data_IF_400485851640
#
_entry.id   IF_400485851640
#
_cell.length_a   1.000
_cell.length_b   1.000
_cell.length_c   1.000
_cell.angle_alpha   90.00
_cell.angle_beta   90.00
_cell.angle_gamma   90.00
#
_symmetry.space_group_name_H-M   'P 1'
#
loop_
_entity.id
_entity.type
_entity.pdbx_description
1 polymer ?
#
# COMPACT_ATOMS: atom_id res chain seq x y z
N UNK A 1 27.99 -15.78 -35.99
CA UNK A 1 27.26 -16.28 -35.50
C UNK A 1 27.61 -16.53 -34.37
N UNK A 2 28.11 -15.80 -33.28
CA UNK A 2 27.93 -15.97 -31.62
C UNK A 2 26.47 -15.44 -30.32
N UNK A 3 26.00 -15.87 -30.35
CA UNK A 3 24.44 -15.42 -29.65
C UNK A 3 25.02 -16.01 -28.12
N UNK A 4 26.46 -15.14 -27.28
CA UNK A 4 26.62 -15.14 -25.88
C UNK A 4 25.67 -16.17 -25.14
N UNK A 5 26.78 -17.27 -24.57
CA UNK A 5 25.88 -18.17 -23.55
C UNK A 5 25.57 -17.62 -22.01
N UNK A 6 25.88 -16.68 -21.77
CA UNK A 6 25.20 -16.04 -21.02
C UNK A 6 24.23 -16.06 -21.04
N UNK A 7 22.71 -15.80 -22.22
CA UNK A 7 21.78 -15.73 -21.89
C UNK A 7 20.54 -16.81 -22.27
N UNK A 8 21.80 -17.56 -22.19
CA UNK A 8 20.86 -19.32 -22.38
C UNK A 8 21.03 -19.49 -20.45
N UNK A 9 22.01 -19.51 -20.22
CA UNK A 9 21.69 -19.60 -18.60
C UNK A 9 20.82 -18.80 -17.68
N UNK A 10 20.73 -17.35 -18.21
CA UNK A 10 19.69 -17.26 -17.14
C UNK A 10 18.60 -17.25 -17.43
N UNK A 11 18.01 -18.11 -18.77
CA UNK A 11 17.01 -17.78 -19.07
C UNK A 11 16.01 -19.49 -18.35
N UNK A 12 17.35 -20.73 -18.42
CA UNK A 12 17.19 -21.86 -17.93
C UNK A 12 16.69 -21.45 -16.13
N UNK A 13 17.67 -20.61 -15.57
CA UNK A 13 17.30 -20.19 -14.14
C UNK A 13 15.98 -20.09 -13.82
N UNK A 14 15.35 -18.98 -14.65
CA UNK A 14 13.99 -18.43 -15.03
C UNK A 14 13.05 -19.52 -14.63
N UNK A 15 13.38 -20.37 -15.84
CA UNK A 15 12.33 -21.76 -15.79
C UNK A 15 12.14 -22.68 -14.50
N UNK A 16 13.61 -22.71 -13.88
CA UNK A 16 13.40 -23.78 -12.86
C UNK A 16 12.45 -22.99 -11.50
N UNK A 17 12.90 -21.45 -11.69
CA UNK A 17 12.21 -21.01 -10.72
C UNK A 17 11.21 -21.14 -10.54
N UNK A 18 10.01 -20.76 -11.56
CA UNK A 18 8.92 -20.89 -12.05
C UNK A 18 8.24 -22.11 -11.59
N UNK A 19 9.09 -23.32 -12.19
CA UNK A 19 8.70 -24.38 -11.89
C UNK A 19 9.00 -25.23 -10.45
N UNK A 20 9.66 -24.24 -9.66
CA UNK A 20 9.38 -24.13 -8.06
C UNK A 20 8.52 -23.77 -7.44
N UNK A 21 8.10 -22.77 -7.80
CA UNK A 21 6.92 -21.70 -7.21
C UNK A 21 6.06 -22.58 -7.31
N UNK A 22 5.38 -22.85 -8.50
CA UNK A 22 4.20 -23.88 -9.16
C UNK A 22 4.12 -24.82 -7.83
N UNK A 23 5.04 -25.71 -7.71
CA UNK A 23 5.35 -26.76 -7.25
C UNK A 23 4.86 -26.27 -5.46
N UNK A 24 5.19 -25.55 -4.93
CA UNK A 24 5.12 -24.90 -3.23
C UNK A 24 3.60 -24.47 -3.72
N UNK A 25 3.00 -24.20 -4.26
CA UNK A 25 1.30 -24.21 -4.28
C UNK A 25 0.61 -25.01 -3.91
N UNK A 26 1.11 -26.41 -4.83
CA UNK A 26 0.41 -27.55 -5.09
C UNK A 26 0.28 -28.41 -3.80
N UNK A 27 1.55 -28.00 -2.89
CA UNK A 27 1.81 -28.82 -1.92
C UNK A 27 0.70 -28.04 -0.55
N UNK A 28 -0.08 -27.18 -0.78
CA UNK A 28 -1.00 -26.82 0.67
C UNK A 28 -2.10 -27.54 0.65
N UNK A 29 -2.76 -28.06 -0.28
CA UNK A 29 -4.31 -29.03 -0.76
C UNK A 29 -3.57 -30.11 -0.51
N UNK A 30 -3.74 -30.60 0.90
CA UNK A 30 -3.97 -32.12 1.27
C UNK A 30 -3.64 -31.96 3.52
N UNK A 31 -5.25 -31.51 3.97
CA UNK A 31 -6.04 -32.35 5.38
C UNK A 31 -6.96 -31.87 5.54
N UNK A 32 -7.98 -32.70 6.02
CA UNK A 32 -9.13 -32.29 6.03
C UNK A 32 -9.72 -31.68 7.17
N UNK A 33 -10.60 -30.86 6.87
CA UNK A 33 -12.02 -30.48 7.51
C UNK A 33 -12.23 -30.01 8.89
N UNK A 34 -12.81 -29.51 9.65
CA UNK A 34 -14.77 -29.98 9.70
C UNK A 34 -15.65 -28.87 8.65
N UNK A 35 -16.53 -29.16 8.53
CA UNK A 35 -17.88 -28.74 7.93
C UNK A 35 -18.39 -27.65 9.11
N UNK A 36 -18.64 -25.98 8.56
CA UNK A 36 -19.68 -25.65 8.66
C UNK A 36 -20.55 -25.09 7.40
N UNK A 37 -22.01 -25.16 7.68
CA UNK A 37 -22.73 -24.93 6.72
C UNK A 37 -22.77 -23.24 6.95
N UNK A 38 -22.89 -23.20 5.31
CA UNK A 38 -23.31 -21.45 5.27
C UNK A 38 -23.23 -21.41 3.11
N UNK A 39 -24.13 -20.89 3.28
CA UNK A 39 -24.90 -20.60 1.60
C UNK A 39 -23.93 -20.03 0.61
N UNK A 40 -23.89 -20.47 -0.54
CA UNK A 40 -23.48 -20.10 -1.90
C UNK A 40 -24.24 -18.50 -1.54
N UNK A 41 -23.23 -17.78 -1.29
CA UNK A 41 -23.45 -16.01 -1.73
C UNK A 41 -22.47 -15.68 -3.00
N UNK A 42 -23.77 -16.13 -4.16
CA UNK A 42 -23.35 -15.18 -5.92
C UNK A 42 -22.51 -14.05 -5.21
N UNK A 43 -21.43 -13.64 -5.60
CA UNK A 43 -20.56 -12.52 -5.68
C UNK A 43 -20.96 -11.02 -6.53
N UNK A 44 -22.22 -10.47 -5.87
CA UNK A 44 -22.33 -9.43 -7.12
C UNK A 44 -21.20 -8.48 -6.63
N UNK A 45 -21.16 -8.45 -8.54
CA UNK A 45 -20.15 -7.45 -9.02
C UNK A 45 -20.46 -5.99 -8.48
N UNK A 46 -19.35 -5.74 -7.47
CA UNK A 46 -20.32 -4.46 -6.31
C UNK A 46 -18.85 -3.40 -6.51
N UNK A 47 -18.81 -2.92 -7.92
CA UNK A 47 -17.49 -2.22 -8.35
C UNK A 47 -18.29 -0.70 -8.14
N UNK A 48 -19.83 -0.64 -8.32
CA UNK A 48 -20.56 0.93 -7.67
C UNK A 48 -20.83 0.66 -6.36
N UNK A 49 -20.46 -0.18 -5.75
CA UNK A 49 -19.93 0.06 -3.86
C UNK A 49 -18.76 0.33 -3.43
N UNK A 50 -18.00 0.06 -3.52
CA UNK A 50 -16.53 0.19 -3.70
C UNK A 50 -16.27 1.41 -4.36
N UNK A 51 -16.49 2.06 -5.40
CA UNK A 51 -16.43 3.34 -5.99
C UNK A 51 -16.56 4.17 -4.74
N UNK A 52 -18.26 4.53 -4.52
CA UNK A 52 -18.86 5.33 -3.62
C UNK A 52 -18.27 5.86 -2.90
N UNK A 53 -17.75 4.41 -1.72
CA UNK A 53 -16.74 4.50 -0.19
C UNK A 53 -15.50 5.01 -0.66
N UNK A 54 -15.02 4.38 -1.99
CA UNK A 54 -13.69 5.16 -2.36
C UNK A 54 -13.83 6.93 -2.37
N UNK A 55 -14.77 7.48 -3.09
CA UNK A 55 -15.02 8.99 -3.21
C UNK A 55 -15.26 9.68 -1.68
N UNK A 56 -15.79 8.66 -0.86
CA UNK A 56 -16.42 9.16 0.67
C UNK A 56 -14.91 9.43 1.41
N UNK A 57 -13.83 8.52 1.21
CA UNK A 57 -12.60 8.34 1.72
C UNK A 57 -11.94 9.71 1.54
N UNK A 58 -11.58 10.02 -0.37
CA UNK A 58 -10.78 11.11 -0.54
C UNK A 58 -11.83 11.94 0.37
N UNK A 59 -13.17 12.24 0.25
CA UNK A 59 -13.62 13.96 0.66
C UNK A 59 -13.91 13.86 2.60
N UNK A 60 -12.90 12.57 3.00
CA UNK A 60 -12.57 12.40 4.69
C UNK A 60 -11.99 13.59 4.96
N UNK A 61 -12.46 14.05 6.28
CA UNK A 61 -11.88 15.41 6.77
C UNK A 61 -10.41 15.07 6.93
N UNK A 62 -9.75 13.41 7.37
CA UNK A 62 -8.57 13.26 7.53
C UNK A 62 -7.39 13.27 6.35
N UNK A 63 -7.78 13.05 5.35
CA UNK A 63 -7.84 12.93 4.11
C UNK A 63 -7.42 14.01 3.46
N UNK A 64 -8.36 15.28 3.61
CA UNK A 64 -8.25 17.09 2.96
C UNK A 64 -7.46 17.39 4.15
N UNK A 65 -7.35 16.85 5.40
CA UNK A 65 -6.45 17.94 6.18
C UNK A 65 -5.21 17.49 6.31
N UNK A 66 -4.95 15.99 6.14
CA UNK A 66 -3.29 15.52 5.79
C UNK A 66 -2.93 16.34 4.39
N UNK A 67 -3.66 16.14 3.04
CA UNK A 67 -3.60 16.98 2.39
C UNK A 67 -3.32 18.53 2.34
N UNK A 68 -4.09 19.26 2.99
CA UNK A 68 -4.02 20.49 3.26
C UNK A 68 -2.60 20.70 4.12
N UNK A 69 -2.39 19.64 4.82
CA UNK A 69 -0.81 19.97 5.65
C UNK A 69 0.27 20.07 4.61
N UNK A 70 -0.23 18.98 3.96
CA UNK A 70 1.72 18.76 2.53
C UNK A 70 1.35 19.83 1.55
N UNK A 71 0.24 20.74 1.22
CA UNK A 71 -0.21 21.87 0.63
C UNK A 71 0.77 22.97 1.10
N UNK A 72 1.08 23.27 1.99
CA UNK A 72 1.77 24.49 3.13
C UNK A 72 3.78 23.96 2.69
N UNK A 73 3.60 23.12 1.86
CA UNK A 73 4.96 22.61 1.78
C UNK A 73 4.76 22.19 -0.10
N UNK A 74 4.38 22.80 -0.75
CA UNK A 74 3.12 22.68 -2.01
C UNK A 74 3.40 21.05 -2.61
N UNK A 75 2.92 20.52 -1.47
CA UNK A 75 2.81 18.77 -1.75
C UNK A 75 1.54 18.12 -2.34
N UNK A 76 0.93 17.41 -2.14
CA UNK A 76 -0.11 16.34 -2.40
C UNK A 76 0.05 15.06 -2.01
N UNK A 77 -0.60 14.68 -1.26
CA UNK A 77 -0.92 13.19 -1.06
C UNK A 77 -1.37 12.45 -2.24
N UNK A 78 -0.56 11.56 -2.65
CA UNK A 78 -0.86 10.73 -3.44
C UNK A 78 -2.02 9.36 -3.25
N UNK A 79 -3.13 9.28 -2.86
CA UNK A 79 -4.08 9.18 -2.26
C UNK A 79 -4.41 7.29 -2.98
N UNK A 80 -4.67 6.26 -2.44
CA UNK A 80 -4.67 4.28 -2.64
C UNK A 80 -5.47 4.71 -3.83
N UNK A 81 -6.49 5.90 -4.23
CA UNK A 81 -7.41 5.49 -5.29
C UNK A 81 -6.66 5.07 -6.85
N UNK A 82 -5.55 5.75 -6.81
CA UNK A 82 -4.77 5.61 -7.78
C UNK A 82 -4.03 4.69 -8.15
N UNK A 83 -3.59 4.01 -6.97
CA UNK A 83 -2.63 2.98 -6.98
C UNK A 83 -4.13 1.73 -7.40
N UNK A 84 -4.96 2.12 -6.93
CA UNK A 84 -6.11 0.72 -6.79
C UNK A 84 -6.61 0.97 -8.97
N UNK A 85 -6.65 1.90 -9.36
CA UNK A 85 -7.37 2.21 -10.87
C UNK A 85 -5.96 1.59 -11.46
N UNK A 86 -4.36 1.39 -11.15
CA UNK A 86 -3.24 0.94 -11.72
C UNK A 86 -3.85 -0.97 -11.29
N UNK A 87 -3.93 -1.00 -10.57
CA UNK A 87 -4.10 -2.20 -9.98
C UNK A 87 -2.99 -2.77 -8.92
N UNK A 88 -2.64 -2.07 -8.58
CA UNK A 88 -1.71 -1.80 -6.95
C UNK A 88 -2.50 -1.58 -5.88
N UNK A 89 -2.92 -2.89 -4.83
CA UNK A 89 -3.50 -3.29 -3.76
C UNK A 89 -2.32 -3.00 -2.26
N UNK A 90 -1.71 -2.39 -2.52
CA UNK A 90 -0.94 -2.66 -1.71
C UNK A 90 0.40 -1.71 -1.42
N UNK A 91 0.95 -0.69 -0.51
CA UNK A 91 1.86 0.20 -0.51
C UNK A 91 2.11 0.32 0.95
N UNK A 92 3.47 1.30 1.17
CA UNK A 92 3.81 1.80 2.06
C UNK A 92 4.13 3.23 1.87
N UNK A 93 3.35 4.52 2.45
CA UNK A 93 3.63 5.45 2.82
C UNK A 93 4.72 6.32 3.59
N UNK A 94 5.62 6.70 3.07
CA UNK A 94 7.13 6.36 3.97
C UNK A 94 7.45 8.52 3.46
N UNK A 95 8.86 8.94 4.54
CA UNK A 95 9.69 9.93 4.23
C UNK A 95 10.45 10.15 3.17
N UNK A 96 10.31 10.78 1.99
CA UNK A 96 11.41 10.48 1.22
C UNK A 96 12.03 11.63 0.62
N UNK A 97 11.53 12.70 0.55
CA UNK A 97 11.60 14.12 0.54
C UNK A 97 11.93 15.41 1.32
N UNK A 98 12.64 15.88 1.66
CA UNK A 98 12.97 16.62 2.74
C UNK A 98 12.26 18.42 2.29
N UNK A 99 11.51 18.10 1.38
CA UNK A 99 10.64 19.44 1.02
C UNK A 99 9.77 19.27 1.27
N UNK A 100 9.15 17.84 1.53
CA UNK A 100 7.40 17.89 2.27
C UNK A 100 8.13 17.00 3.43
N UNK A 101 9.18 16.61 3.84
CA UNK A 101 9.28 16.44 4.79
C UNK A 101 8.97 17.26 6.66
N UNK A 102 9.44 18.83 5.95
CA UNK A 102 8.91 19.58 7.18
C UNK A 102 7.52 19.87 7.32
N UNK A 103 6.44 19.74 6.54
CA UNK A 103 4.93 19.24 7.01
C UNK A 103 4.59 17.95 7.45
N UNK A 104 5.55 16.95 6.89
CA UNK A 104 5.34 15.56 7.38
C UNK A 104 5.78 15.09 8.19
N UNK A 105 6.98 15.30 8.92
CA UNK A 105 7.66 14.59 10.53
C UNK A 105 7.09 15.45 11.55
N UNK A 106 6.02 14.89 11.81
CA UNK A 106 5.44 15.59 13.28
C UNK A 106 4.07 14.22 13.16
N UNK A 107 3.70 14.32 14.38
CA UNK A 107 2.91 12.88 15.07
C UNK A 107 1.46 13.98 14.61
N UNK A 108 0.89 14.78 14.58
CA UNK A 108 -0.49 15.03 14.11
C UNK A 108 -0.57 14.80 12.71
N UNK A 109 0.71 14.86 11.58
CA UNK A 109 0.76 14.59 10.87
C UNK A 109 0.51 13.42 10.35
N UNK A 110 1.24 12.26 10.93
CA UNK A 110 1.75 10.94 11.06
C UNK A 110 0.05 10.16 11.28
N UNK A 111 -0.40 10.68 12.35
CA UNK A 111 -1.55 10.18 12.59
C UNK A 111 -2.82 10.30 12.01
N UNK A 112 -3.18 11.44 11.44
CA UNK A 112 -3.79 12.16 9.96
C UNK A 112 -3.70 10.84 9.26
N UNK A 113 -2.65 10.79 8.16
CA UNK A 113 -2.50 9.84 7.14
C UNK A 113 -2.72 8.62 7.04
N UNK A 114 -2.68 8.50 9.08
CA UNK A 114 -2.72 7.20 9.42
C UNK A 114 -4.28 6.44 8.94
N UNK A 115 -4.92 7.64 9.75
CA UNK A 115 -6.28 7.25 9.64
C UNK A 115 -7.38 7.85 8.45
N UNK A 116 -6.14 8.36 7.26
CA UNK A 116 -6.68 8.57 5.70
C UNK A 116 -6.82 7.36 5.31
N UNK A 117 -5.83 6.64 5.46
CA UNK A 117 -5.33 5.38 5.06
C UNK A 117 -5.53 4.23 4.97
N UNK A 118 -6.83 4.12 6.56
CA UNK A 118 -7.57 3.44 7.20
C UNK A 118 -8.83 3.14 6.44
N UNK A 119 -9.27 4.35 6.48
CA UNK A 119 -10.33 4.53 5.45
C UNK A 119 -10.61 3.93 4.14
N UNK A 120 -9.49 4.03 3.47
CA UNK A 120 -9.35 3.42 2.11
C UNK A 120 -9.19 1.86 1.92
N UNK A 121 -8.25 1.31 3.39
CA UNK A 121 -8.14 0.12 3.77
C UNK A 121 -9.76 -0.71 4.09
N UNK A 122 -10.31 0.00 4.83
CA UNK A 122 -11.94 -0.37 5.29
C UNK A 122 -12.72 -0.43 4.05
N UNK A 123 -12.17 0.55 2.99
CA UNK A 123 -13.48 0.67 1.93
C UNK A 123 -13.01 0.23 0.53
N UNK A 124 -11.56 -0.65 0.51
CA UNK A 124 -11.22 -1.56 -0.59
C UNK A 124 -10.22 -2.90 -0.20
N UNK A 125 -10.37 -3.17 0.99
CA UNK A 125 -9.70 -4.55 1.24
C UNK A 125 -8.36 -4.45 1.06
N UNK A 126 -8.02 -2.94 0.59
CA UNK A 126 -6.14 -2.66 0.34
C UNK A 126 -5.66 -3.16 1.68
N UNK A 127 -3.91 -3.28 1.20
CA UNK A 127 -3.16 -3.24 2.38
C UNK A 127 -1.89 -1.99 2.43
N UNK A 128 -2.64 -0.34 2.35
CA UNK A 128 -1.72 0.70 2.40
C UNK A 128 -1.78 1.27 3.84
N UNK A 129 -0.28 1.21 3.82
CA UNK A 129 0.04 2.10 5.44
C UNK A 129 0.73 3.32 5.16
N UNK A 130 1.15 4.12 6.29
CA UNK A 130 1.98 4.36 6.77
C UNK A 130 3.03 3.59 7.07
N UNK A 131 4.40 3.79 6.85
CA UNK A 131 5.43 3.38 7.75
C UNK A 131 5.29 3.01 9.12
N UNK A 132 5.79 1.97 9.63
CA UNK A 132 5.72 2.08 11.22
C UNK A 132 6.81 3.36 11.96
N UNK A 133 5.78 3.66 13.08
CA UNK A 133 6.37 4.73 13.40
C UNK A 133 7.74 5.16 13.71
N UNK A 134 8.08 3.99 14.47
CA UNK A 134 9.78 4.32 14.56
C UNK A 134 11.06 4.11 13.15
N UNK A 135 10.01 3.52 12.20
CA UNK A 135 10.77 4.27 10.82
C UNK A 135 10.33 5.17 10.53
N UNK A 136 9.24 5.69 10.11
CA UNK A 136 8.73 6.77 9.63
C UNK A 136 9.62 8.05 10.71
N UNK A 137 9.88 8.01 11.69
CA UNK A 137 10.85 8.86 12.85
C UNK A 137 12.15 9.15 11.88
N UNK A 138 12.81 7.39 11.56
CA UNK A 138 14.14 7.72 11.15
C UNK A 138 14.23 8.00 10.08
N UNK A 139 13.49 7.99 8.73
CA UNK A 139 13.40 8.34 7.77
C UNK A 139 13.02 9.59 7.65
N UNK A 140 12.67 10.44 8.72
CA UNK A 140 12.70 11.89 9.02
C UNK A 140 14.22 12.56 9.08
N UNK A 141 14.94 11.76 9.90
CA UNK A 141 16.13 12.20 10.29
C UNK A 141 17.07 11.89 9.22
N UNK A 142 16.70 10.99 8.44
CA UNK A 142 17.74 10.87 7.12
C UNK A 142 17.41 11.76 6.11
N UNK A 143 16.20 12.61 6.08
CA UNK A 143 16.45 13.62 4.52
C UNK A 143 16.70 14.76 5.86
N UNK A 144 17.14 15.02 7.29
CA UNK A 144 17.18 16.10 7.97
C UNK A 144 16.42 16.95 8.54
N UNK A 145 15.16 16.24 8.95
CA UNK A 145 13.89 17.00 9.52
C UNK A 145 13.80 16.12 11.21
N UNK A 146 13.68 16.94 11.83
CA UNK A 146 13.70 16.01 13.09
C UNK A 146 12.11 15.79 13.30
N UNK A 147 11.69 14.50 13.92
CA UNK A 147 10.26 14.48 13.94
C UNK A 147 9.85 15.04 15.77
N UNK A 148 8.74 15.82 15.22
CA UNK A 148 7.84 16.62 16.86
C UNK A 148 6.98 16.00 17.03
N UNK A 149 6.70 16.47 18.48
CA UNK A 149 5.02 15.76 19.17
C UNK A 149 3.98 16.53 18.55
N UNK A 150 4.43 18.00 18.23
CA UNK A 150 3.10 18.94 17.71
C UNK A 150 3.85 19.47 16.30
N UNK A 151 2.94 20.16 15.57
CA UNK A 151 3.13 21.01 14.53
C UNK A 151 3.53 22.08 14.49
#
# INVERSE_FOLDING_TARGET
MTMTLKKYNVIIYFIILLNLVVNVVIAQENEPSPTVSGEAKTIPSSTKGTENAVESCIKDTTCISANDTLKLCNGLIKTPDKYIEENVRSGVYKVEERSLAKCMCNQPYYDTLSKCLECFVNATGTEFKVSPEEEYKKQCEKVGVTFTQTM
#
